data_IF_044420250822
#
_entry.id   IF_044420250822
#
_cell.length_a   1.000
_cell.length_b   1.000
_cell.length_c   1.000
_cell.angle_alpha   90.00
_cell.angle_beta   90.00
_cell.angle_gamma   90.00
#
_symmetry.space_group_name_H-M   'P 1'
#
loop_
_entity.id
_entity.type
_entity.pdbx_description
1 polymer ?
#
# COMPACT_ATOMS: atom_id res chain seq x y z
N UNK A 1 -1.02 -1.06 13.99
CA UNK A 1 -0.66 -2.56 13.16
C UNK A 1 -1.51 -3.17 12.26
N UNK A 2 -2.42 -3.34 12.44
CA UNK A 2 -3.85 -3.95 11.29
C UNK A 2 -2.88 -3.72 9.67
N UNK A 3 -2.24 -2.25 9.26
CA UNK A 3 -2.13 -2.36 7.81
C UNK A 3 -0.82 -3.12 7.79
N UNK A 4 0.37 -3.13 8.75
CA UNK A 4 1.22 -3.61 8.35
C UNK A 4 1.22 -5.38 8.79
N UNK A 5 -0.48 -5.52 9.30
CA UNK A 5 -0.52 -7.43 9.29
C UNK A 5 -0.78 -7.73 7.71
N UNK A 6 -1.51 -6.75 7.07
CA UNK A 6 -2.14 -6.90 5.73
C UNK A 6 -1.27 -7.13 4.76
N UNK A 7 -0.30 -6.16 5.03
CA UNK A 7 1.18 -6.33 4.12
C UNK A 7 2.09 -7.32 4.25
N UNK A 8 2.20 -7.80 5.12
CA UNK A 8 2.55 -8.97 5.46
C UNK A 8 2.44 -10.39 5.22
N UNK A 9 0.60 -10.29 5.80
CA UNK A 9 -0.37 -11.89 4.93
C UNK A 9 0.05 -11.56 3.11
N UNK A 10 0.23 -10.61 2.53
CA UNK A 10 0.54 -10.14 1.19
C UNK A 10 1.91 -10.71 0.72
N UNK A 11 2.39 -10.20 1.09
CA UNK A 11 3.94 -10.74 1.54
C UNK A 11 4.27 -12.18 1.15
N UNK A 12 3.49 -12.95 2.23
CA UNK A 12 3.88 -14.47 3.15
C UNK A 12 3.37 -14.95 2.07
N UNK A 13 1.77 -14.85 1.76
CA UNK A 13 0.75 -15.45 1.14
C UNK A 13 0.56 -15.43 -0.44
N UNK A 14 1.34 -14.34 -0.69
CA UNK A 14 0.77 -13.54 -2.38
C UNK A 14 -1.20 -13.69 -2.36
N UNK A 15 -1.74 -14.03 -3.57
CA UNK A 15 -2.95 -14.39 -4.15
C UNK A 15 -2.63 -15.02 -5.73
N UNK A 16 -4.10 -15.93 -5.38
CA UNK A 16 -4.33 -17.64 -6.41
C UNK A 16 -3.04 -17.99 -6.46
N UNK A 17 -2.06 -18.14 -5.43
CA UNK A 17 -0.75 -18.91 -5.72
C UNK A 17 0.37 -18.19 -6.26
N UNK A 18 0.09 -16.99 -6.76
CA UNK A 18 1.26 -16.27 -7.32
C UNK A 18 1.61 -15.34 -6.43
N UNK A 19 2.67 -14.84 -5.90
CA UNK A 19 3.67 -13.76 -5.49
C UNK A 19 3.33 -12.51 -5.87
N UNK A 20 2.91 -11.80 -5.02
CA UNK A 20 1.95 -9.93 -5.36
C UNK A 20 3.08 -9.02 -4.77
N UNK A 21 2.79 -7.89 -5.87
CA UNK A 21 3.40 -7.27 -5.03
C UNK A 21 2.43 -5.28 -4.96
N UNK A 22 2.38 -4.78 -3.96
CA UNK A 22 1.45 -3.77 -3.80
C UNK A 22 2.24 -2.97 -2.96
N UNK A 23 1.30 -1.63 -2.89
CA UNK A 23 1.75 -0.41 -1.92
C UNK A 23 0.46 0.07 -1.40
N UNK A 24 0.79 0.09 0.19
CA UNK A 24 -0.23 0.51 0.97
C UNK A 24 0.52 2.14 1.94
N UNK A 25 -0.79 2.69 1.21
CA UNK A 25 -0.15 4.40 1.77
C UNK A 25 -1.09 4.44 3.09
N UNK A 26 -0.73 5.34 4.02
CA UNK A 26 -1.54 5.06 5.30
C UNK A 26 -0.76 6.72 5.51
N UNK A 27 -2.11 7.46 6.00
CA UNK A 27 -1.77 8.82 6.87
C UNK A 27 -2.06 10.13 5.31
N UNK A 28 -2.17 11.08 5.86
CA UNK A 28 -2.40 12.52 4.73
C UNK A 28 -3.23 11.78 3.34
N UNK A 29 -4.59 11.21 3.67
CA UNK A 29 -4.86 10.91 2.31
C UNK A 29 -5.40 11.83 1.26
N UNK A 30 -5.94 12.73 1.78
CA UNK A 30 -6.37 13.89 0.93
C UNK A 30 -4.98 14.65 -0.09
N UNK A 31 -3.63 14.21 0.82
CA UNK A 31 -2.59 14.66 0.03
C UNK A 31 -2.19 13.84 -1.22
N UNK A 32 -2.58 12.75 -0.25
CA UNK A 32 -1.94 11.55 -1.62
C UNK A 32 -2.93 11.01 -2.30
N UNK A 33 -4.45 11.18 -2.52
CA UNK A 33 -5.36 11.43 -3.66
C UNK A 33 -5.44 12.84 -4.62
N UNK A 34 -5.05 13.92 -3.88
CA UNK A 34 -4.39 14.72 -5.01
C UNK A 34 -3.33 14.67 -5.56
N UNK A 35 -2.21 13.66 -5.13
CA UNK A 35 -0.61 13.87 -5.61
C UNK A 35 -1.00 11.78 -6.29
N UNK A 36 -1.67 11.73 -6.80
CA UNK A 36 -1.73 10.37 -7.63
C UNK A 36 -3.44 10.70 -9.02
N UNK A 37 -3.57 9.70 -9.52
CA UNK A 37 -4.23 9.33 -10.13
C UNK A 37 -5.22 8.00 -10.08
N UNK A 38 -6.48 8.21 -10.27
CA UNK A 38 -7.43 6.56 -10.39
C UNK A 38 -7.31 6.02 -11.44
N UNK A 39 -6.75 4.45 -11.86
CA UNK A 39 -6.30 4.05 -12.61
C UNK A 39 -7.22 3.13 -13.08
N UNK A 40 -7.66 2.48 -12.11
CA UNK A 40 -9.05 1.44 -12.37
C UNK A 40 -10.17 2.02 -11.63
N UNK A 41 -11.53 1.46 -11.61
CA UNK A 41 -12.61 2.01 -10.75
C UNK A 41 -12.64 2.00 -9.23
N UNK A 42 -12.67 2.38 -8.44
CA UNK A 42 -12.53 2.74 -6.52
C UNK A 42 -13.71 1.68 -6.31
N UNK A 43 -13.27 0.23 -5.85
CA UNK A 43 -14.37 -0.43 -5.57
C UNK A 43 -14.94 -0.12 -3.86
N UNK A 44 -14.46 0.80 -3.23
CA UNK A 44 -14.24 1.85 -1.91
C UNK A 44 -15.32 3.07 -2.13
N UNK A 45 -15.75 3.41 -2.96
CA UNK A 45 -16.07 4.38 -3.34
C UNK A 45 -17.77 4.53 -3.15
N UNK A 46 -18.12 4.84 -2.00
CA UNK A 46 -19.74 4.96 -2.27
C UNK A 46 -20.06 4.40 -0.82
N UNK A 47 -19.48 3.20 -0.50
CA UNK A 47 -19.52 2.66 0.87
C UNK A 47 -19.17 4.04 2.06
N UNK A 48 -20.20 3.84 3.19
CA UNK A 48 -19.85 4.62 4.35
C UNK A 48 -18.64 4.20 5.00
N UNK A 49 -17.86 5.48 6.10
CA UNK A 49 -16.38 5.34 6.47
C UNK A 49 -16.41 3.93 6.71
N UNK A 50 -17.87 3.34 8.02
CA UNK A 50 -17.72 2.40 8.80
C UNK A 50 -17.46 0.72 8.10
N UNK A 51 -18.23 0.77 7.09
CA UNK A 51 -17.91 -0.25 6.11
C UNK A 51 -16.05 -0.79 5.68
N UNK A 52 -15.94 0.37 5.42
CA UNK A 52 -14.61 0.19 4.33
C UNK A 52 -13.22 0.14 5.94
N UNK A 53 -13.68 -0.01 7.22
CA UNK A 53 -12.40 0.32 7.86
C UNK A 53 -11.41 -1.25 7.61
N UNK A 54 -10.31 -1.48 7.98
CA UNK A 54 -9.14 -2.11 7.78
C UNK A 54 -9.25 -3.04 9.06
N UNK A 55 -10.06 -3.08 10.06
CA UNK A 55 -10.52 -3.90 10.74
C UNK A 55 -11.40 -4.80 10.47
N UNK A 56 -12.58 -4.54 9.24
CA UNK A 56 -13.52 -5.57 8.96
C UNK A 56 -12.44 -6.72 7.80
N UNK A 57 -13.04 -7.66 7.99
CA UNK A 57 -12.28 -9.21 7.10
C UNK A 57 -12.56 -9.08 6.07
N UNK A 58 -13.48 -8.41 5.55
CA UNK A 58 -14.09 -8.24 4.27
C UNK A 58 -13.50 -7.22 3.58
N UNK A 59 -13.03 -6.10 4.77
CA UNK A 59 -12.27 -5.18 3.38
C UNK A 59 -10.85 -5.62 3.53
N UNK A 60 -10.65 -6.48 4.50
CA UNK A 60 -9.18 -7.02 4.15
C UNK A 60 -9.06 -8.39 3.39
N UNK A 61 -9.74 -8.66 2.95
CA UNK A 61 -10.13 -9.61 1.98
C UNK A 61 -9.82 -8.84 0.28
N UNK A 62 -10.58 -7.86 0.62
CA UNK A 62 -11.09 -6.93 -0.76
C UNK A 62 -9.73 -6.37 -0.79
N UNK A 63 -8.87 -5.99 0.11
CA UNK A 63 -7.38 -5.12 -0.07
C UNK A 63 -6.48 -6.44 -0.61
N UNK A 64 -6.41 -8.18 -0.46
CA UNK A 64 -5.74 -8.46 -0.36
C UNK A 64 -5.77 -9.30 -2.15
N UNK A 65 -7.33 -8.74 -2.65
CA UNK A 65 -7.67 -9.03 -4.14
C UNK A 65 -7.23 -8.63 -4.93
N UNK A 66 -7.61 -7.09 -4.55
CA UNK A 66 -7.06 -5.97 -5.25
C UNK A 66 -5.46 -5.80 -4.85
N UNK A 67 -5.03 -6.35 -4.61
CA UNK A 67 -3.08 -6.11 -4.43
C UNK A 67 -2.90 -6.88 -5.91
N UNK A 68 -3.40 -7.73 -6.18
CA UNK A 68 -3.28 -8.38 -7.96
C UNK A 68 -3.24 -7.27 -8.79
N UNK A 69 -3.86 -5.86 -8.74
CA UNK A 69 -3.90 -4.83 -9.58
C UNK A 69 -2.50 -3.94 -9.80
N UNK A 70 -2.15 -3.40 -10.65
CA UNK A 70 -1.20 -2.62 -10.51
C UNK A 70 -1.59 -1.17 -10.01
N UNK A 71 -1.23 -0.94 -8.71
CA UNK A 71 -1.37 0.69 -8.42
C UNK A 71 -1.52 0.63 -6.51
N UNK A 72 -1.70 1.75 -5.70
CA UNK A 72 -1.89 1.34 -4.34
C UNK A 72 -3.12 1.97 -3.90
N UNK A 73 -3.34 1.26 -3.04
CA UNK A 73 -4.40 1.30 -1.90
C UNK A 73 -3.87 2.50 -0.48
N UNK A 74 -5.36 3.28 -0.52
CA UNK A 74 -4.99 4.65 0.35
C UNK A 74 -5.77 4.55 1.28
N UNK A 75 -5.39 4.27 2.88
CA UNK A 75 -5.68 4.55 3.78
C UNK A 75 -5.61 5.70 4.82
N UNK A 76 -6.86 6.04 4.98
CA UNK A 76 -6.51 7.10 6.13
C UNK A 76 -5.68 7.05 7.39
N UNK A 77 -5.64 7.89 8.24
CA UNK A 77 -4.76 7.59 9.48
C UNK A 77 -6.16 6.74 10.37
N UNK A 78 -7.39 6.98 10.68
CA UNK A 78 -8.53 6.17 11.37
C UNK A 78 -8.51 4.45 10.90
N UNK A 79 -7.67 4.52 9.72
CA UNK A 79 -8.02 2.95 9.11
C UNK A 79 -9.21 2.76 7.94
N UNK A 80 -10.01 3.91 7.64
CA UNK A 80 -10.53 3.74 6.42
C UNK A 80 -9.45 3.79 5.36
N UNK A 81 -10.04 2.97 4.22
CA UNK A 81 -10.11 2.41 3.28
C UNK A 81 -10.70 3.83 2.48
N UNK A 82 -9.64 4.60 1.43
CA UNK A 82 -10.32 5.64 0.43
C UNK A 82 -10.37 5.45 -0.70
N UNK A 83 -9.11 4.80 -1.25
CA UNK A 83 -9.13 4.46 -2.50
C UNK A 83 -8.48 3.13 -2.75
N UNK A 84 -8.65 2.06 -3.68
CA UNK A 84 -7.37 1.16 -4.28
C UNK A 84 -7.49 1.38 -5.63
N UNK A 85 -6.33 1.15 -6.19
CA UNK A 85 -6.20 0.59 -7.68
C UNK A 85 -5.51 2.13 -8.11
N UNK A 86 -4.77 3.14 -6.98
CA UNK A 86 -4.15 4.29 -7.36
C UNK A 86 -2.93 4.37 -7.66
N UNK A 87 -2.33 4.66 -8.89
CA UNK A 87 -1.46 5.34 -9.70
C UNK A 87 -0.64 6.54 -8.84
N UNK A 88 0.44 6.33 -8.81
CA UNK A 88 1.38 7.49 -7.40
C UNK A 88 1.90 8.42 -8.21
N UNK A 89 1.77 9.49 -8.03
CA UNK A 89 3.03 10.93 -8.78
C UNK A 89 4.12 10.60 -8.04
N UNK A 90 4.88 9.12 -8.47
CA UNK A 90 6.18 9.01 -8.18
C UNK A 90 7.43 10.03 -8.31
N UNK A 91 7.27 10.90 -9.42
CA UNK A 91 8.42 11.89 -9.71
C UNK A 91 8.81 12.97 -8.24
N UNK A 92 10.21 12.40 -8.20
CA UNK A 92 10.51 13.23 -7.13
C UNK A 92 12.27 12.77 -7.18
N UNK A 93 12.92 14.18 -6.83
CA UNK A 93 14.51 13.89 -7.46
C UNK A 93 15.06 12.86 -6.39
N UNK A 94 14.77 12.55 -5.32
CA UNK A 94 14.70 11.55 -4.35
C UNK A 94 14.98 10.05 -4.87
N UNK A 95 13.83 9.94 -5.78
CA UNK A 95 13.88 8.61 -6.44
C UNK A 95 14.97 7.97 -7.19
N UNK A 96 16.12 9.08 -7.74
CA UNK A 96 17.01 8.60 -8.58
C UNK A 96 18.25 7.90 -7.97
N UNK A 97 18.30 8.27 -6.26
CA UNK A 97 19.03 7.53 -5.08
C UNK A 97 18.90 6.11 -4.90
N UNK A 98 17.57 5.77 -5.58
CA UNK A 98 17.25 4.17 -4.76
C UNK A 98 17.80 2.86 -6.25
N UNK A 99 18.99 3.18 -6.70
CA UNK A 99 19.50 2.27 -7.57
C UNK A 99 19.11 0.50 -7.26
N UNK A 100 18.99 0.08 -8.13
CA UNK A 100 18.11 -1.68 -8.04
C UNK A 100 16.70 -1.81 -7.22
N UNK A 101 16.21 -0.35 -7.34
CA UNK A 101 14.54 -0.60 -6.50
C UNK A 101 13.75 -0.46 -7.89
N UNK A 102 12.63 -1.07 -7.77
CA UNK A 102 11.63 -1.01 -8.91
C UNK A 102 10.83 0.02 -9.07
N UNK A 103 9.76 0.35 -10.09
CA UNK A 103 8.83 1.30 -9.86
C UNK A 103 8.00 1.52 -9.09
N UNK A 104 7.71 0.38 -8.10
CA UNK A 104 6.50 0.55 -6.51
C UNK A 104 7.49 1.31 -5.69
N UNK A 105 8.86 0.84 -5.50
CA UNK A 105 9.54 1.49 -4.52
C UNK A 105 9.98 2.57 -4.91
N UNK A 106 10.21 3.37 -6.16
CA UNK A 106 10.43 4.61 -6.22
C UNK A 106 9.06 5.48 -6.01
N UNK A 107 7.67 4.87 -6.17
CA UNK A 107 6.32 5.46 -6.49
C UNK A 107 6.20 5.36 -4.62
N UNK A 108 6.32 4.71 -3.75
CA UNK A 108 6.17 5.16 -1.86
C UNK A 108 8.01 5.70 -1.51
N UNK A 109 8.65 5.81 -2.51
CA UNK A 109 9.53 7.17 -2.09
C UNK A 109 9.50 8.51 -2.55
N UNK A 110 8.66 8.71 -3.41
CA UNK A 110 8.10 9.49 -3.64
C UNK A 110 6.66 10.09 -3.45
N UNK A 111 5.78 9.08 -2.73
CA UNK A 111 4.52 9.58 -2.32
C UNK A 111 4.83 10.30 -1.18
N UNK A 112 5.71 9.65 -0.26
CA UNK A 112 5.72 9.38 0.88
C UNK A 112 6.65 10.63 1.61
N UNK A 113 7.24 11.29 0.40
CA UNK A 113 8.08 12.76 0.74
C UNK A 113 7.22 13.78 -0.11
N UNK A 114 6.28 13.51 -0.80
CA UNK A 114 5.28 14.80 -0.81
C UNK A 114 4.17 14.85 0.02
N UNK A 115 3.71 14.27 0.53
CA UNK A 115 2.23 14.20 1.38
C UNK A 115 2.50 13.46 3.02
N UNK A 116 4.00 13.24 3.33
CA UNK A 116 4.29 12.79 4.82
C UNK A 116 3.11 11.96 5.21
N UNK A 117 2.79 10.93 4.24
CA UNK A 117 2.44 9.26 4.64
C UNK A 117 3.38 8.73 4.98
N UNK A 118 3.03 7.48 5.25
CA UNK A 118 3.59 6.32 4.86
C UNK A 118 3.63 5.39 4.27
N UNK A 119 4.12 4.60 3.57
CA UNK A 119 4.10 3.30 2.36
C UNK A 119 4.56 2.37 3.10
N UNK A 120 3.68 1.21 2.53
CA UNK A 120 4.03 0.32 3.47
C UNK A 120 4.20 -1.28 1.56
N UNK A 121 5.55 -0.89 0.77
CA UNK A 121 5.43 -1.75 -0.16
C UNK A 121 6.09 -3.07 -0.02
N UNK A 122 5.55 -4.02 -0.54
CA UNK A 122 5.28 -5.29 -0.58
C UNK A 122 5.94 -5.81 -1.93
N UNK A 123 7.25 -6.41 -1.96
CA UNK A 123 7.87 -6.67 -3.22
C UNK A 123 7.18 -8.01 -3.69
N UNK A 124 7.00 -8.01 -4.83
CA UNK A 124 6.43 -9.33 -6.11
C UNK A 124 7.64 -10.12 -6.10
N UNK A 125 8.87 -9.71 -5.75
CA UNK A 125 9.98 -11.15 -6.41
C UNK A 125 9.93 -11.48 -4.79
N UNK A 126 9.90 -10.70 -3.73
CA UNK A 126 10.61 -11.43 -2.64
C UNK A 126 10.04 -11.74 -1.23
N UNK A 127 8.19 -11.33 -1.44
CA UNK A 127 7.53 -11.04 -0.49
C UNK A 127 7.80 -9.79 0.62
N UNK A 128 9.06 -9.00 1.05
CA UNK A 128 9.48 -8.45 2.03
C UNK A 128 8.82 -7.16 1.83
N UNK A 129 8.30 -6.69 2.86
CA UNK A 129 7.34 -5.61 3.26
C UNK A 129 8.51 -4.58 3.39
N UNK A 130 8.74 -2.94 2.89
CA UNK A 130 9.42 -1.83 2.95
C UNK A 130 8.43 -1.28 3.38
N UNK A 131 9.02 -0.78 4.56
CA UNK A 131 8.29 0.58 5.00
C UNK A 131 9.17 2.25 4.62
N UNK A 132 8.41 2.97 3.53
CA UNK A 132 8.89 4.32 3.42
C UNK A 132 8.32 5.41 4.39
N UNK A 133 9.20 6.26 4.79
CA UNK A 133 8.61 8.02 5.26
C UNK A 133 9.72 8.99 4.54
N UNK A 134 8.67 9.78 4.63
CA UNK A 134 9.31 11.24 3.75
C UNK A 134 10.49 11.00 2.89
N UNK A 135 10.51 9.97 1.53
CA UNK A 135 11.18 9.54 0.72
C UNK A 135 12.43 8.22 1.10
N UNK A 136 12.52 8.02 2.17
CA UNK A 136 13.49 6.85 2.69
C UNK A 136 13.15 5.90 3.59
N UNK A 137 13.65 4.77 3.14
CA UNK A 137 13.44 2.94 4.02
C UNK A 137 13.94 3.51 5.32
N UNK A 138 12.66 3.59 6.55
CA UNK A 138 12.97 3.57 8.00
C UNK A 138 12.87 2.10 8.23
N UNK A 139 12.15 1.02 7.65
CA UNK A 139 12.21 -0.22 7.79
C UNK A 139 12.39 -1.70 6.87
N UNK A 140 12.68 -2.70 6.84
CA UNK A 140 11.97 -3.64 5.95
C UNK A 140 11.88 -5.17 7.15
N UNK A 141 10.84 -5.93 6.40
CA UNK A 141 10.48 -7.05 7.25
C UNK A 141 10.00 -7.76 6.25
N UNK A 142 10.42 -9.23 7.15
CA UNK A 142 10.56 -10.43 6.60
C UNK A 142 9.01 -10.96 6.05
N UNK A 143 8.24 -11.26 5.05
CA UNK A 143 7.38 -11.83 4.61
C UNK A 143 7.11 -13.24 6.04
N UNK A 144 5.96 -12.83 7.10
CA UNK A 144 5.36 -13.63 7.89
C UNK A 144 3.57 -13.53 7.72
N UNK A 145 3.19 -14.89 8.27
CA UNK A 145 1.81 -14.73 8.29
C UNK A 145 1.44 -14.11 9.29
N UNK A 146 0.65 -13.19 9.28
CA UNK A 146 0.23 -12.80 10.53
C UNK A 146 -1.11 -13.38 11.18
N UNK A 147 -0.86 -14.96 12.64
CA UNK A 147 -2.23 -15.03 13.17
C UNK A 147 -3.54 -14.27 13.30
N UNK A 148 -2.88 -12.85 13.46
CA UNK A 148 -3.91 -11.73 13.86
C UNK A 148 -4.94 -11.34 13.57
N UNK A 149 -5.32 -11.84 11.72
CA UNK A 149 -6.26 -11.49 11.60
C UNK A 149 -7.12 -12.44 10.42
N UNK A 150 -6.65 -14.09 11.01
CA UNK A 150 -7.84 -15.52 10.82
C UNK A 150 -8.26 -15.50 11.49
#
# INVERSE_FOLDING_TARGET
MAAVDIALDIGALGREGKPVGTILVIGNSKSVLRSSRQAVFNPFKGYPKREKMITNSEVVESIKELSLLDGAVIISTAGVVEAAGRHLDAASPVTKQLRGLGSRHRAAAGITRKTEAVALMVSESTGRVTIFEGGHIIAALEPVISQRLV
#
